data_IF_972420987041
#
_entry.id   IF_972420987041
#
_cell.length_a   1.000
_cell.length_b   1.000
_cell.length_c   1.000
_cell.angle_alpha   90.00
_cell.angle_beta   90.00
_cell.angle_gamma   90.00
#
_symmetry.space_group_name_H-M   'P 1'
#
loop_
_entity.id
_entity.type
_entity.pdbx_description
1 polymer ?
#
# COMPACT_ATOMS: atom_id res chain seq x y z
N UNK A 1 13.33 15.87 -4.02
CA UNK A 1 13.45 14.42 -4.10
C UNK A 1 13.63 13.89 -5.65
N UNK A 2 14.13 13.15 -5.80
CA UNK A 2 14.53 12.52 -7.47
C UNK A 2 12.79 11.79 -7.80
N UNK A 3 12.08 11.70 -8.67
CA UNK A 3 11.15 11.42 -8.83
C UNK A 3 11.62 9.77 -8.69
N UNK A 4 10.09 9.29 -7.96
CA UNK A 4 10.33 7.44 -7.96
C UNK A 4 9.79 7.28 -9.26
N UNK A 5 10.59 6.62 -10.04
CA UNK A 5 10.49 6.48 -11.61
C UNK A 5 9.60 5.51 -11.94
N UNK A 6 8.38 5.19 -12.36
CA UNK A 6 7.28 4.74 -12.08
C UNK A 6 7.92 3.04 -13.46
N UNK A 7 8.13 1.88 -12.99
CA UNK A 7 8.97 1.00 -13.54
C UNK A 7 8.31 0.66 -14.47
N UNK A 8 8.64 0.91 -15.72
CA UNK A 8 7.67 0.85 -17.37
C UNK A 8 6.69 -0.70 -17.26
N UNK A 9 5.73 -0.40 -16.50
CA UNK A 9 4.61 -1.98 -16.43
C UNK A 9 4.07 -1.00 -17.58
N UNK A 10 3.48 -1.63 -18.72
CA UNK A 10 2.64 -2.00 -19.45
C UNK A 10 0.95 -2.11 -18.78
N UNK A 11 0.68 -1.04 -18.54
CA UNK A 11 -0.97 -1.16 -17.45
C UNK A 11 -1.63 -1.57 -19.15
N UNK A 12 -2.72 -2.26 -18.65
CA UNK A 12 -3.76 -2.48 -19.92
C UNK A 12 -4.52 -1.30 -20.17
N UNK A 13 -5.30 -1.26 -21.05
CA UNK A 13 -6.36 -0.85 -21.81
C UNK A 13 -7.66 -0.92 -21.22
N UNK A 14 -7.81 -0.95 -20.24
CA UNK A 14 -9.55 -1.88 -19.91
C UNK A 14 -9.98 -0.12 -19.76
N UNK A 15 -11.43 -0.23 -20.25
CA UNK A 15 -12.75 0.42 -19.72
C UNK A 15 -13.56 0.23 -19.19
N UNK A 16 -13.94 -1.49 -19.24
CA UNK A 16 -15.44 -1.98 -18.70
C UNK A 16 -15.18 -2.87 -18.43
N UNK A 17 -16.22 -3.58 -16.80
CA UNK A 17 -15.77 -4.58 -15.93
C UNK A 17 -15.50 -5.97 -16.78
N UNK A 18 -16.37 -6.27 -18.02
CA UNK A 18 -15.67 -7.64 -18.94
C UNK A 18 -14.82 -7.49 -19.27
N UNK A 19 -13.52 -6.83 -19.75
CA UNK A 19 -12.21 -6.66 -20.04
C UNK A 19 -11.40 -6.60 -18.25
N UNK A 20 -11.92 -6.50 -17.34
CA UNK A 20 -10.94 -6.55 -16.20
C UNK A 20 -10.89 -8.01 -15.76
N UNK A 21 -12.00 -8.96 -15.84
CA UNK A 21 -12.36 -9.90 -15.60
C UNK A 21 -11.69 -11.02 -16.66
N UNK A 22 -11.47 -10.73 -17.83
CA UNK A 22 -10.55 -11.88 -18.50
C UNK A 22 -9.19 -11.50 -18.45
N UNK A 23 -8.61 -10.51 -17.70
CA UNK A 23 -7.41 -10.18 -16.59
C UNK A 23 -7.20 -11.45 -15.52
N UNK A 24 -5.75 -12.11 -15.17
CA UNK A 24 -5.15 -12.87 -14.41
C UNK A 24 -5.65 -12.29 -13.26
N UNK A 25 -5.65 -12.96 -11.95
CA UNK A 25 -5.81 -12.37 -10.89
C UNK A 25 -4.41 -11.68 -10.11
N UNK A 26 -3.49 -12.01 -10.39
CA UNK A 26 -2.33 -11.16 -10.17
C UNK A 26 -1.52 -10.62 -11.42
N UNK A 27 -2.34 -9.92 -12.43
CA UNK A 27 -2.47 -9.12 -13.48
C UNK A 27 -2.94 -8.08 -12.93
N UNK A 28 -2.25 -6.76 -13.74
CA UNK A 28 -2.43 -5.26 -13.35
C UNK A 28 -3.95 -4.93 -13.53
N UNK A 29 -5.00 -4.63 -12.93
CA UNK A 29 -6.16 -4.63 -12.86
C UNK A 29 -6.61 -3.08 -13.25
N UNK A 30 -5.44 -2.00 -12.86
CA UNK A 30 -5.96 -0.32 -13.18
C UNK A 30 -4.86 0.05 -14.54
N UNK A 31 -5.87 0.79 -14.85
CA UNK A 31 -5.75 1.67 -16.61
C UNK A 31 -4.70 2.61 -16.07
N UNK A 32 -4.09 3.25 -17.25
CA UNK A 32 -3.23 4.33 -17.03
C UNK A 32 -4.00 5.84 -16.32
N UNK A 33 -5.80 5.56 -16.58
CA UNK A 33 -6.22 6.49 -16.29
C UNK A 33 -7.12 5.68 -14.80
N UNK A 34 -7.83 4.85 -14.69
CA UNK A 34 -7.54 4.35 -13.24
C UNK A 34 -6.24 4.65 -12.43
N UNK A 35 -5.50 4.15 -12.53
CA UNK A 35 -4.22 4.87 -11.68
C UNK A 35 -4.23 5.94 -11.12
N UNK A 36 -4.33 7.25 -11.98
CA UNK A 36 -4.11 8.60 -11.70
C UNK A 36 -5.58 8.83 -11.01
N UNK A 37 -6.65 7.90 -11.26
CA UNK A 37 -7.47 8.30 -10.29
C UNK A 37 -7.53 8.10 -8.81
N UNK A 38 -6.71 6.64 -8.65
CA UNK A 38 -6.19 6.32 -7.40
C UNK A 38 -5.50 7.14 -6.99
N UNK A 39 -4.29 7.72 -7.55
CA UNK A 39 -3.12 8.08 -7.41
C UNK A 39 -3.93 9.65 -6.66
N UNK A 40 -5.07 10.35 -7.11
CA UNK A 40 -5.41 11.74 -7.04
C UNK A 40 -6.42 11.32 -5.65
N UNK A 41 -7.41 10.34 -5.54
CA UNK A 41 -7.64 10.09 -3.96
C UNK A 41 -6.56 9.71 -2.62
N UNK A 42 -5.57 9.16 -3.49
CA UNK A 42 -4.34 9.36 -2.26
C UNK A 42 -3.83 10.73 -1.82
N UNK A 43 -3.87 11.56 -2.93
CA UNK A 43 -3.14 12.79 -2.37
C UNK A 43 -4.35 13.98 -2.08
N UNK A 44 -5.59 14.11 -2.35
CA UNK A 44 -6.64 14.62 -1.67
C UNK A 44 -6.97 14.29 0.00
N UNK A 45 -6.96 13.30 -0.25
CA UNK A 45 -7.26 12.70 1.03
C UNK A 45 -6.01 12.54 2.54
N UNK A 46 -4.74 13.02 1.53
CA UNK A 46 -3.55 13.71 2.05
C UNK A 46 -3.63 14.71 2.40
N UNK A 47 -4.27 15.57 1.83
CA UNK A 47 -4.31 17.11 1.99
C UNK A 47 -5.26 17.34 2.80
N UNK A 48 -6.81 16.70 2.82
CA UNK A 48 -7.75 17.03 3.47
C UNK A 48 -7.54 16.03 5.20
N UNK A 49 -6.67 15.72 5.39
CA UNK A 49 -5.77 15.19 6.57
C UNK A 49 -5.36 15.87 7.08
N UNK A 50 -4.73 16.62 5.93
CA UNK A 50 -3.41 17.55 6.72
C UNK A 50 -4.44 19.21 6.65
N UNK A 51 -5.16 19.50 6.12
CA UNK A 51 -6.05 20.44 6.21
C UNK A 51 -6.85 20.47 7.77
N UNK A 52 -6.95 19.12 8.43
CA UNK A 52 -7.47 19.22 9.20
C UNK A 52 -6.86 19.08 10.60
N UNK A 53 -5.70 18.74 10.38
CA UNK A 53 -4.38 18.54 11.61
C UNK A 53 -4.23 17.16 12.18
N UNK A 54 -4.82 16.18 11.22
CA UNK A 54 -5.15 15.12 11.72
C UNK A 54 -3.83 13.72 10.55
N UNK A 55 -2.36 14.74 9.96
CA UNK A 55 -1.70 13.93 9.87
C UNK A 55 -0.68 13.15 10.34
N UNK A 56 -0.76 13.01 11.92
CA UNK A 56 -0.23 12.23 12.72
C UNK A 56 -1.12 11.00 13.55
N UNK A 57 -2.84 11.40 12.83
CA UNK A 57 -3.61 10.33 13.53
C UNK A 57 -4.08 9.16 12.70
N UNK A 58 -3.46 9.07 11.56
CA UNK A 58 -3.58 8.46 10.49
C UNK A 58 -2.04 7.52 9.66
N UNK A 59 -2.36 6.14 9.63
CA UNK A 59 -1.14 5.77 8.84
C UNK A 59 -1.78 4.58 7.63
N UNK A 60 -0.90 4.60 6.69
CA UNK A 60 -1.39 3.43 5.42
C UNK A 60 -1.57 1.65 6.10
N UNK A 61 -2.10 1.22 5.68
CA UNK A 61 -2.69 0.21 6.39
C UNK A 61 -2.97 -1.31 4.90
N UNK A 62 -2.83 -2.33 5.60
CA UNK A 62 -3.79 -3.59 4.53
C UNK A 62 -2.90 -3.31 3.45
N UNK A 63 -3.34 -4.01 2.15
CA UNK A 63 -2.34 -3.55 1.05
C UNK A 63 -1.82 -2.95 0.38
N UNK A 64 -2.09 -1.33 1.21
CA UNK A 64 -1.83 -0.37 0.31
C UNK A 64 -0.41 0.25 1.09
N UNK A 65 -0.13 -0.74 2.27
CA UNK A 65 0.90 -0.65 3.24
C UNK A 65 1.89 -1.87 2.86
N UNK A 66 1.16 -2.74 2.24
CA UNK A 66 2.23 -4.12 1.75
C UNK A 66 2.47 -3.66 0.42
N UNK A 67 2.22 -2.90 -0.73
CA UNK A 67 2.69 -2.49 -1.90
C UNK A 67 3.67 -1.28 -1.63
N UNK A 68 3.41 -0.42 -0.31
CA UNK A 68 4.38 0.43 -0.07
C UNK A 68 5.39 -0.12 0.56
N UNK A 69 5.67 -1.32 1.07
CA UNK A 69 7.01 -2.38 1.20
C UNK A 69 7.05 -2.87 -0.15
N UNK A 70 6.36 -3.57 -0.49
CA UNK A 70 6.72 -4.61 -2.00
C UNK A 70 7.65 -3.95 -2.95
N UNK A 71 7.25 -3.15 -3.62
CA UNK A 71 6.69 -2.06 -4.57
C UNK A 71 7.21 -0.79 -4.13
N UNK A 72 7.64 0.20 -3.41
CA UNK A 72 7.23 1.59 -3.26
C UNK A 72 6.16 2.24 -3.81
N UNK A 73 5.04 1.62 -4.12
CA UNK A 73 3.57 1.75 -4.92
C UNK A 73 2.67 0.73 -4.29
N UNK A 74 1.68 1.08 -5.57
CA UNK A 74 0.52 0.52 -4.87
C UNK A 74 1.03 -1.33 -5.52
N UNK A 75 0.40 -2.12 -4.76
CA UNK A 75 0.36 -3.23 -5.24
C UNK A 75 0.07 -3.76 -6.77
N UNK A 76 0.57 -4.26 -7.79
CA UNK A 76 0.01 -4.03 -9.43
C UNK A 76 -1.58 -4.09 -9.63
N UNK A 77 -2.15 -5.53 -8.90
CA UNK A 77 -3.30 -5.74 -8.99
C UNK A 77 -4.53 -5.73 -8.09
N UNK A 78 -4.06 -4.83 -7.21
CA UNK A 78 -4.78 -4.01 -6.54
C UNK A 78 -5.53 -2.36 -6.74
N UNK A 79 -6.78 -2.06 -6.22
CA UNK A 79 -7.90 -1.11 -6.89
C UNK A 79 -8.05 0.00 -6.04
N UNK A 80 -7.74 0.13 -4.95
CA UNK A 80 -7.80 0.69 -3.60
C UNK A 80 -7.06 1.80 -2.55
N UNK A 81 -7.23 1.77 -1.70
CA UNK A 81 -5.88 2.37 -0.74
C UNK A 81 -6.32 2.46 0.61
N UNK A 82 -6.09 1.18 1.61
CA UNK A 82 -6.58 1.52 2.92
C UNK A 82 -5.66 2.43 3.61
N UNK A 83 -6.33 2.85 4.92
CA UNK A 83 -5.91 3.88 6.16
C UNK A 83 -6.22 3.32 7.10
N UNK A 84 -5.73 3.35 8.62
CA UNK A 84 -6.25 3.17 9.55
C UNK A 84 -5.81 4.22 10.17
N UNK A 85 -6.94 4.62 11.14
CA UNK A 85 -6.57 5.89 12.26
C UNK A 85 -7.57 5.70 13.50
N UNK A 86 -7.17 6.42 14.64
CA UNK A 86 -7.89 5.61 16.02
C UNK A 86 -9.65 6.72 15.86
N UNK A 87 -9.99 6.26 16.05
CA UNK A 87 -11.87 6.33 16.13
C UNK A 87 -12.40 7.32 16.32
N UNK A 88 -11.58 8.06 17.75
CA UNK A 88 -11.84 9.54 18.81
C UNK A 88 -11.80 10.32 17.45
N UNK A 89 -11.33 10.42 16.18
CA UNK A 89 -10.77 11.20 15.07
C UNK A 89 -11.85 11.31 14.30
N UNK A 90 -13.09 10.06 13.83
CA UNK A 90 -13.61 9.71 12.67
C UNK A 90 -14.55 11.05 12.52
N UNK A 91 -14.99 11.75 13.50
CA UNK A 91 -15.96 12.98 13.06
C UNK A 91 -15.68 13.56 12.75
N UNK A 92 -14.03 14.31 12.68
CA UNK A 92 -13.31 15.03 12.22
C UNK A 92 -12.72 14.98 10.81
N UNK A 93 -12.73 13.21 10.92
CA UNK A 93 -12.24 12.90 9.24
C UNK A 93 -13.30 13.02 8.48
N UNK A 94 -14.64 12.90 8.79
CA UNK A 94 -16.20 12.44 7.91
C UNK A 94 -16.30 14.47 8.05
N UNK A 95 -16.25 15.24 8.62
CA UNK A 95 -16.37 16.42 8.12
C UNK A 95 -15.29 17.51 7.37
N UNK A 96 -14.06 16.37 7.61
CA UNK A 96 -12.93 17.33 6.58
C UNK A 96 -13.51 16.90 5.27
N UNK A 97 -13.25 15.02 5.32
CA UNK A 97 -13.86 14.90 3.73
C UNK A 97 -15.30 15.12 2.88
N UNK A 98 -16.27 15.46 3.69
CA UNK A 98 -17.33 16.43 3.61
C UNK A 98 -16.99 17.40 2.41
N UNK A 99 -15.81 18.21 2.94
CA UNK A 99 -15.45 19.23 2.17
C UNK A 99 -15.11 19.44 0.12
N UNK A 100 -14.59 17.60 0.10
CA UNK A 100 -14.32 17.21 -0.80
C UNK A 100 -15.60 17.10 -2.05
N UNK A 101 -16.86 17.53 -1.87
CA UNK A 101 -18.12 17.44 -2.66
C UNK A 101 -17.82 18.83 -3.50
N UNK A 102 -18.72 18.70 -4.59
CA UNK A 102 -18.95 17.88 -5.39
C UNK A 102 -17.79 16.48 -5.88
N UNK A 103 -16.49 16.76 -6.04
CA UNK A 103 -15.71 16.60 -7.12
C UNK A 103 -15.52 14.87 -6.37
N UNK A 104 -15.83 15.17 -4.90
CA UNK A 104 -15.50 13.44 -4.31
C UNK A 104 -16.67 13.65 -2.92
N UNK A 105 -16.82 12.02 -3.14
CA UNK A 105 -18.13 11.32 -2.41
C UNK A 105 -17.82 10.52 -1.45
N UNK A 106 -18.58 10.33 -0.18
CA UNK A 106 -17.93 9.73 0.90
C UNK A 106 -19.04 8.95 1.41
N UNK A 107 -18.84 7.66 1.78
CA UNK A 107 -20.10 6.63 2.50
C UNK A 107 -19.44 5.89 4.09
N UNK A 108 -20.34 6.86 4.69
CA UNK A 108 -20.26 6.26 6.25
C UNK A 108 -20.97 4.84 6.54
N UNK A 109 -20.06 3.80 7.04
CA UNK A 109 -20.43 2.71 7.67
C UNK A 109 -20.25 2.01 8.99
N UNK A 110 -20.92 1.28 9.43
CA UNK A 110 -20.51 1.33 10.98
C UNK A 110 -19.27 1.71 11.45
N UNK A 111 -18.26 0.72 10.95
CA UNK A 111 -17.06 0.90 11.54
C UNK A 111 -15.69 1.36 10.68
N UNK A 112 -16.11 2.21 9.22
CA UNK A 112 -15.24 2.59 8.41
C UNK A 112 -15.88 3.50 7.55
N UNK A 113 -15.10 4.08 6.66
CA UNK A 113 -15.68 5.32 5.66
C UNK A 113 -14.61 4.57 4.60
N UNK A 114 -15.66 5.24 3.30
CA UNK A 114 -15.26 5.44 2.01
C UNK A 114 -14.88 6.80 1.37
N UNK A 115 -14.02 6.81 0.45
CA UNK A 115 -13.76 7.78 -0.25
C UNK A 115 -13.80 7.56 -2.10
N UNK A 116 -14.45 8.63 -2.77
CA UNK A 116 -14.71 7.92 -3.86
C UNK A 116 -14.96 8.96 -4.89
N UNK A 117 -14.54 9.25 -6.03
CA UNK A 117 -15.44 9.90 -7.39
C UNK A 117 -16.29 9.71 -7.42
N UNK A 118 -17.03 11.05 -8.37
CA UNK A 118 -18.49 10.53 -8.78
C UNK A 118 -18.35 10.34 -10.08
N UNK A 119 -19.55 9.58 -11.30
CA UNK A 119 -20.38 9.09 -10.40
C UNK A 119 -19.94 7.29 -10.23
N UNK A 120 -19.88 6.78 -9.49
CA UNK A 120 -20.34 5.60 -9.06
C UNK A 120 -21.71 5.39 -9.12
N UNK A 121 -22.63 4.70 -10.16
CA UNK A 121 -23.59 5.32 -10.35
C UNK A 121 -24.92 4.75 -9.10
N UNK A 122 -26.09 6.15 -8.60
CA UNK A 122 -26.67 6.16 -7.42
C UNK A 122 -27.63 4.94 -7.17
N UNK A 123 -28.05 4.09 -8.42
CA UNK A 123 -28.68 2.99 -8.32
C UNK A 123 -28.39 1.63 -7.96
N UNK A 124 -27.10 1.62 -7.45
CA UNK A 124 -25.76 0.78 -7.02
C UNK A 124 -26.52 0.29 -5.44
N UNK A 125 -27.04 -0.39 -4.63
CA UNK A 125 -27.60 -0.26 -3.18
C UNK A 125 -26.32 -0.96 -2.49
N UNK A 126 -25.43 0.11 -1.81
CA UNK A 126 -24.55 -0.12 -0.94
C UNK A 126 -24.79 -1.29 0.20
N UNK A 127 -25.19 -2.47 0.02
CA UNK A 127 -25.17 -3.40 1.15
C UNK A 127 -24.48 -3.69 2.26
N UNK A 128 -24.76 -4.10 3.33
CA UNK A 128 -24.18 -4.37 4.61
C UNK A 128 -23.05 -5.08 4.47
N UNK A 129 -23.29 -6.10 3.42
CA UNK A 129 -22.38 -7.28 3.17
C UNK A 129 -21.11 -7.45 2.00
N UNK A 130 -20.91 -6.24 1.62
CA UNK A 130 -20.04 -5.50 1.02
C UNK A 130 -18.57 -5.81 1.26
N UNK A 131 -18.37 -5.84 2.34
CA UNK A 131 -16.92 -6.01 2.51
C UNK A 131 -15.89 -6.05 3.97
N UNK A 132 -15.68 -7.81 3.92
CA UNK A 132 -14.54 -7.56 4.69
C UNK A 132 -12.84 -7.39 4.57
N UNK A 133 -12.44 -7.47 6.13
CA UNK A 133 -12.53 -7.44 7.46
C UNK A 133 -12.23 -6.71 8.15
N UNK A 134 -11.48 -6.63 9.70
CA UNK A 134 -11.47 -7.83 10.51
C UNK A 134 -11.64 -7.63 12.18
N UNK A 135 -11.73 -8.38 12.55
CA UNK A 135 -12.26 -8.04 14.39
C UNK A 135 -10.38 -7.68 14.64
N UNK A 136 -10.50 -6.75 15.44
CA UNK A 136 -9.21 -6.30 16.40
C UNK A 136 -8.52 -6.84 16.73
N UNK A 137 -7.29 -7.78 16.30
CA UNK A 137 -6.28 -8.48 16.58
C UNK A 137 -5.84 -7.09 17.67
N UNK A 138 -5.27 -6.91 19.26
CA UNK A 138 -4.61 -6.81 20.21
C UNK A 138 -2.97 -5.91 19.27
N UNK A 139 -3.23 -5.00 18.61
CA UNK A 139 -1.66 -4.17 17.93
C UNK A 139 -1.03 -3.88 19.10
N UNK A 140 0.33 -4.28 18.93
CA UNK A 140 1.06 -3.66 19.85
C UNK A 140 1.35 -2.08 19.41
N UNK A 141 1.37 -1.67 20.09
CA UNK A 141 1.33 0.51 19.79
C UNK A 141 2.67 0.62 19.81
N UNK A 142 3.98 -0.21 20.03
CA UNK A 142 5.23 0.02 19.58
C UNK A 142 5.75 -0.32 18.17
N UNK A 143 4.91 -0.75 17.75
CA UNK A 143 5.08 -1.82 16.29
C UNK A 143 4.40 -0.72 15.59
N UNK A 144 3.16 0.44 16.07
CA UNK A 144 2.48 1.58 15.10
C UNK A 144 3.58 2.62 15.54
N UNK A 145 3.30 3.52 16.85
CA UNK A 145 3.94 4.40 17.29
C UNK A 145 5.55 4.55 17.96
N UNK A 146 6.37 5.87 17.30
CA UNK A 146 5.83 7.06 16.56
C UNK A 146 5.82 6.69 15.23
N UNK A 147 5.10 7.53 14.42
CA UNK A 147 5.39 6.87 12.83
C UNK A 147 5.88 7.31 12.27
N UNK A 148 6.08 6.62 11.11
CA UNK A 148 7.05 6.95 10.32
C UNK A 148 6.85 6.88 8.80
N UNK A 149 7.43 7.01 8.01
CA UNK A 149 7.16 7.68 6.50
C UNK A 149 7.52 6.91 5.22
N UNK A 150 6.79 6.53 4.33
CA UNK A 150 7.34 5.73 2.98
C UNK A 150 6.56 6.21 2.22
N UNK A 151 7.21 5.95 1.05
CA UNK A 151 6.45 5.88 -0.20
C UNK A 151 5.36 5.06 -0.81
N UNK A 152 3.74 5.69 -1.13
CA UNK A 152 3.40 5.13 -1.85
C UNK A 152 2.91 6.05 -3.69
N UNK A 153 4.14 5.31 -3.97
CA UNK A 153 3.96 5.82 -5.27
C UNK A 153 4.71 7.22 -5.47
N UNK A 154 4.31 8.21 -5.81
CA UNK A 154 4.51 9.63 -5.96
C UNK A 154 4.14 10.25 -4.56
N UNK A 155 3.29 9.71 -3.65
CA UNK A 155 2.85 10.32 -2.26
C UNK A 155 3.82 9.99 -0.87
N UNK A 156 4.74 10.48 -0.54
CA UNK A 156 4.84 9.94 1.07
C UNK A 156 3.89 10.03 2.44
N UNK A 157 4.18 8.94 3.04
CA UNK A 157 2.51 8.69 3.48
C UNK A 157 3.32 8.17 5.29
N UNK A 158 2.28 8.54 5.95
CA UNK A 158 2.62 7.95 7.52
C UNK A 158 2.83 6.07 7.60
N UNK A 159 3.12 5.41 8.32
CA UNK A 159 3.42 4.20 8.26
C UNK A 159 3.14 3.78 10.26
N UNK A 160 3.23 2.60 9.92
CA UNK A 160 3.47 2.02 11.48
C UNK A 160 5.30 2.30 11.72
N UNK A 161 5.45 2.17 12.59
CA UNK A 161 6.89 2.27 12.94
C UNK A 161 7.61 1.24 12.60
N UNK A 162 7.24 -0.10 12.89
CA UNK A 162 7.66 -1.42 12.10
C UNK A 162 6.79 -2.36 11.47
N UNK A 163 6.54 -1.30 10.50
CA UNK A 163 5.48 -1.98 9.55
C UNK A 163 5.45 -3.16 8.65
N UNK A 164 6.78 -4.26 9.02
CA UNK A 164 6.44 -5.78 8.55
C UNK A 164 5.75 -6.56 9.66
N UNK A 165 6.33 -6.38 10.80
CA UNK A 165 5.79 -6.74 12.41
C UNK A 165 4.08 -6.29 12.74
N UNK A 166 4.00 -5.23 12.16
CA UNK A 166 2.36 -4.98 11.77
C UNK A 166 2.04 -5.62 11.16
N UNK A 167 2.20 -5.70 10.03
CA UNK A 167 1.49 -6.60 9.12
C UNK A 167 1.56 -8.08 9.28
N UNK A 168 2.95 -8.81 9.56
CA UNK A 168 2.69 -10.16 10.00
C UNK A 168 1.41 -10.44 11.24
N UNK A 169 1.53 -9.14 12.02
CA UNK A 169 0.27 -9.32 13.04
C UNK A 169 -1.37 -9.48 12.60
N UNK A 170 -1.12 -8.77 11.10
CA UNK A 170 -2.59 -8.56 10.61
C UNK A 170 -3.06 -9.77 10.13
N UNK A 171 -2.16 -10.07 8.85
CA UNK A 171 -2.18 -11.25 8.21
C UNK A 171 -1.33 -12.78 8.43
N UNK A 172 -0.95 -12.91 9.45
CA UNK A 172 -0.59 -14.15 10.48
C UNK A 172 0.18 -14.82 9.62
N UNK A 173 0.90 -14.15 8.13
CA UNK A 173 1.30 -14.93 7.12
C UNK A 173 2.60 -15.78 8.17
N UNK A 174 3.00 -17.03 7.52
CA UNK A 174 4.31 -17.65 8.61
C UNK A 174 5.51 -17.92 6.98
N UNK A 175 5.02 -17.27 5.93
CA UNK A 175 5.96 -17.43 4.51
C UNK A 175 5.45 -16.34 3.71
N UNK A 176 6.78 -16.17 3.14
CA UNK A 176 6.70 -14.88 1.78
C UNK A 176 6.00 -15.21 0.90
N UNK A 177 4.57 -14.81 0.65
CA UNK A 177 3.55 -15.01 -0.27
C UNK A 177 2.73 -14.10 -0.86
N UNK A 178 2.68 -13.72 -2.23
CA UNK A 178 1.78 -13.00 -2.55
C UNK A 178 0.53 -13.05 -3.34
N UNK A 179 -0.83 -12.96 -2.76
CA UNK A 179 -1.76 -12.66 -2.79
C UNK A 179 -3.06 -12.43 -3.88
N UNK A 180 -3.45 -12.45 -5.01
CA UNK A 180 -4.65 -11.90 -4.92
C UNK A 180 -5.57 -11.02 -4.27
N UNK A 181 -6.20 -10.18 -4.16
CA UNK A 181 -7.15 -10.10 -3.68
C UNK A 181 -8.32 -10.93 -3.67
N UNK A 182 -9.21 -10.81 -2.80
CA UNK A 182 -10.38 -11.86 -2.29
C UNK A 182 -11.71 -11.00 -2.92
N UNK A 183 -11.65 -9.75 -2.94
CA UNK A 183 -12.61 -9.07 -3.35
C UNK A 183 -12.37 -7.71 -3.79
N UNK A 184 -12.85 -7.54 -5.07
CA UNK A 184 -12.42 -6.44 -6.11
C UNK A 184 -13.12 -5.19 -6.08
N UNK A 185 -12.65 -3.88 -5.35
CA UNK A 185 -13.56 -2.74 -4.92
C UNK A 185 -14.31 -2.31 -6.66
N UNK A 186 -13.48 -2.40 -7.47
CA UNK A 186 -13.93 -1.34 -8.82
C UNK A 186 -15.44 -2.29 -9.69
N UNK A 187 -15.26 -3.65 -8.72
CA UNK A 187 -16.70 -4.50 -9.38
C UNK A 187 -17.87 -4.72 -8.05
N UNK A 188 -17.52 -4.57 -6.94
CA UNK A 188 -18.01 -4.94 -5.79
C UNK A 188 -18.23 -6.24 -5.69
N UNK A 189 -17.35 -7.29 -5.92
CA UNK A 189 -17.52 -8.69 -6.09
C UNK A 189 -16.23 -9.66 -5.59
N UNK A 190 -16.73 -10.49 -5.07
CA UNK A 190 -16.10 -11.90 -4.89
C UNK A 190 -14.63 -12.35 -5.88
N UNK A 191 -13.97 -12.84 -5.38
CA UNK A 191 -12.89 -13.21 -6.14
C UNK A 191 -12.03 -14.17 -5.59
N UNK A 192 -11.79 -15.10 -6.71
CA UNK A 192 -11.32 -16.64 -6.38
C UNK A 192 -9.53 -16.66 -6.09
N UNK A 193 -9.64 -16.64 -4.61
CA UNK A 193 -8.29 -15.96 -3.79
C UNK A 193 -7.01 -17.26 -4.86
N UNK A 194 -5.76 -16.31 -5.38
CA UNK A 194 -4.89 -17.17 -5.65
C UNK A 194 -3.43 -16.78 -4.99
N UNK A 195 -3.00 -17.50 -4.41
CA UNK A 195 -1.81 -17.64 -3.71
C UNK A 195 -0.17 -17.93 -4.12
N UNK A 196 0.90 -17.42 -4.19
CA UNK A 196 1.89 -17.49 -4.91
C UNK A 196 3.28 -17.45 -3.98
N UNK A 197 4.58 -18.10 -4.24
CA UNK A 197 5.41 -17.26 -4.07
C UNK A 197 5.54 -16.30 -5.03
N UNK A 198 6.11 -15.26 -4.08
CA UNK A 198 6.50 -13.41 -4.85
C UNK A 198 7.44 -13.84 -5.90
N UNK A 199 8.44 -14.61 -5.31
CA UNK A 199 9.78 -14.82 -6.48
C UNK A 199 9.22 -15.27 -8.30
N UNK A 200 7.90 -16.04 -8.56
CA UNK A 200 7.25 -16.12 -9.46
C UNK A 200 6.63 -15.23 -10.20
N UNK A 201 6.66 -13.65 -9.69
CA UNK A 201 6.07 -12.78 -9.90
C UNK A 201 7.47 -11.37 -10.42
N UNK A 202 9.01 -11.42 -9.84
CA UNK A 202 9.77 -11.29 -10.61
C UNK A 202 10.15 -10.56 -11.61
N UNK A 203 9.76 -11.26 -12.81
CA UNK A 203 9.62 -11.08 -14.21
C UNK A 203 8.64 -10.06 -14.65
N UNK A 204 7.92 -10.00 -14.05
CA UNK A 204 6.56 -9.40 -14.13
C UNK A 204 6.71 -7.59 -13.38
N UNK A 205 7.01 -8.01 -12.48
CA UNK A 205 6.68 -6.54 -11.33
C UNK A 205 8.01 -6.24 -10.79
N UNK A 206 9.05 -5.72 -10.08
CA UNK A 206 9.79 -5.21 -9.90
C UNK A 206 9.64 -5.69 -8.11
N UNK A 207 10.33 -5.89 -7.36
CA UNK A 207 9.87 -5.90 -6.04
C UNK A 207 11.35 -5.49 -5.06
N UNK A 208 10.89 -5.24 -3.76
CA UNK A 208 11.92 -4.49 -2.96
C UNK A 208 13.09 -5.47 -2.64
N UNK A 209 14.00 -5.10 -2.45
CA UNK A 209 15.70 -5.62 -1.68
C UNK A 209 16.01 -4.96 -0.58
N UNK A 210 15.71 -5.23 0.90
CA UNK A 210 16.17 -4.68 1.95
C UNK A 210 17.64 -5.08 1.98
N UNK A 211 18.26 -3.73 2.71
CA UNK A 211 20.31 -3.93 2.66
C UNK A 211 20.34 -3.00 3.71
N UNK A 212 20.77 -3.95 4.66
CA UNK A 212 21.66 -3.14 5.99
C UNK A 212 22.55 -2.38 5.65
N UNK A 213 22.67 -0.94 6.46
CA UNK A 213 23.54 -0.64 6.45
C UNK A 213 24.62 -0.54 7.34
N UNK A 214 25.95 -1.15 6.89
CA UNK A 214 27.17 -1.09 8.25
C UNK A 214 27.18 0.28 9.25
N UNK A 215 27.54 -0.34 10.31
CA UNK A 215 27.12 0.61 11.51
C UNK A 215 28.54 1.69 11.46
N UNK A 216 29.79 1.13 10.57
CA UNK A 216 30.35 2.43 10.43
C UNK A 216 30.31 3.66 9.47
N UNK A 217 29.42 3.11 8.98
CA UNK A 217 29.12 4.19 7.32
C UNK A 217 27.50 4.98 8.29
N UNK A 218 27.06 4.78 9.32
CA UNK A 218 26.00 5.08 10.09
C UNK A 218 26.76 6.76 11.09
N UNK A 219 26.58 8.07 10.56
CA UNK A 219 26.98 9.06 11.87
C UNK A 219 26.43 9.29 12.89
N UNK A 220 25.31 8.33 13.38
CA UNK A 220 24.32 8.51 14.62
C UNK A 220 24.05 6.59 14.88
N UNK A 221 25.23 6.22 15.91
CA UNK A 221 25.36 5.21 16.42
C UNK A 221 23.69 4.53 17.23
N UNK A 222 22.93 4.58 16.84
CA UNK A 222 21.40 5.13 17.38
C UNK A 222 20.39 4.75 16.62
N UNK A 223 20.55 4.56 15.12
CA UNK A 223 19.52 4.26 14.12
C UNK A 223 19.60 3.17 13.13
N UNK A 224 19.13 1.80 13.45
CA UNK A 224 19.05 1.20 12.39
C UNK A 224 18.16 1.97 11.01
N UNK A 225 19.15 1.93 9.96
CA UNK A 225 18.69 2.28 8.45
C UNK A 225 19.10 1.40 7.79
N UNK A 226 17.75 1.30 6.73
CA UNK A 226 17.78 0.28 5.86
C UNK A 226 18.36 1.14 4.62
N UNK A 227 18.69 0.14 3.64
CA UNK A 227 18.43 0.83 1.93
C UNK A 227 17.60 0.04 1.21
N UNK A 228 16.75 0.58 0.60
CA UNK A 228 15.36 -0.36 -0.09
C UNK A 228 15.85 0.41 -1.34
N UNK A 229 15.85 -1.13 -1.96
CA UNK A 229 16.06 -1.00 -3.58
C UNK A 229 14.86 -1.42 -4.43
N UNK A 230 14.14 -0.59 -5.44
CA UNK A 230 13.16 -1.45 -6.12
C UNK A 230 13.82 -2.20 -7.48
N UNK A 231 13.80 -3.62 -7.93
CA UNK A 231 14.40 -4.63 -8.63
C UNK A 231 13.53 -5.44 -9.31
N UNK A 232 13.99 -5.48 -10.59
CA UNK A 232 13.31 -6.53 -11.46
C UNK A 232 13.67 -8.01 -11.43
N UNK A 233 13.17 -8.67 -12.43
CA UNK A 233 13.84 -10.02 -12.34
C UNK A 233 15.23 -9.93 -12.96
N UNK A 234 15.92 -9.15 -13.68
CA UNK A 234 16.71 -9.24 -14.31
C UNK A 234 18.13 -8.85 -13.10
N UNK A 235 18.08 -8.42 -12.23
CA UNK A 235 18.86 -7.19 -11.05
C UNK A 235 19.04 -6.05 -11.19
N UNK A 236 18.34 -5.40 -12.53
CA UNK A 236 18.30 -4.07 -12.65
C UNK A 236 17.33 -2.83 -11.34
N UNK A 237 18.04 -2.65 -10.78
CA UNK A 237 17.57 -1.19 -9.90
C UNK A 237 17.07 0.02 -10.58
N UNK A 238 15.85 -0.20 -9.87
CA UNK A 238 14.85 1.13 -10.52
C UNK A 238 15.00 2.44 -9.97
N UNK A 239 15.09 2.88 -8.48
CA UNK A 239 15.50 3.34 -7.91
C UNK A 239 16.00 3.05 -5.98
N UNK A 240 16.57 3.77 -5.82
CA UNK A 240 16.96 3.39 -4.33
C UNK A 240 16.25 4.50 -3.48
N UNK A 241 15.34 4.19 -2.02
CA UNK A 241 15.34 5.02 -0.75
C UNK A 241 16.39 4.64 0.54
N UNK A 242 16.20 5.10 1.85
CA UNK A 242 16.77 4.98 2.38
C UNK A 242 16.06 5.63 3.95
N UNK A 243 15.74 4.64 4.71
CA UNK A 243 14.49 4.54 5.85
C UNK A 243 15.12 4.04 7.05
N UNK A 244 14.54 5.04 8.57
CA UNK A 244 15.08 4.52 9.49
C UNK A 244 13.81 3.36 9.96
N UNK A 245 14.75 2.15 10.12
CA UNK A 245 13.97 0.87 10.42
C UNK A 245 14.78 0.23 11.48
N UNK A 246 14.28 -0.43 12.13
CA UNK A 246 14.94 -1.48 13.60
C UNK A 246 15.54 -2.72 12.61
N UNK A 247 16.45 -3.24 13.14
CA UNK A 247 17.67 -4.01 12.33
C UNK A 247 16.75 -5.46 11.91
N UNK A 248 15.54 -6.28 12.70
CA UNK A 248 14.99 -7.43 13.07
C UNK A 248 13.67 -7.01 11.60
N UNK A 249 13.56 -5.15 10.88
CA UNK A 249 12.64 -5.06 10.39
C UNK A 249 13.31 -5.11 8.69
N UNK A 250 14.71 -4.74 8.74
CA UNK A 250 15.84 -4.82 7.74
C UNK A 250 16.19 -5.93 7.28
N UNK A 251 15.98 -6.83 8.10
CA UNK A 251 16.49 -8.23 8.28
C UNK A 251 15.66 -9.00 7.41
N UNK A 252 14.26 -8.46 7.87
CA UNK A 252 13.31 -9.63 7.44
C UNK A 252 13.53 -10.14 5.84
N UNK A 253 12.99 -11.38 5.57
CA UNK A 253 12.47 -11.61 4.21
C UNK A 253 10.94 -11.43 3.88
N UNK A 254 10.35 -11.14 4.82
CA UNK A 254 8.68 -11.03 4.79
C UNK A 254 8.56 -9.46 3.80
N UNK A 255 7.78 -9.55 3.51
CA UNK A 255 7.14 -8.29 2.05
C UNK A 255 7.90 -7.73 1.48
N UNK A 256 9.37 -8.77 1.54
CA UNK A 256 10.76 -8.13 0.21
C UNK A 256 10.68 -9.52 -0.85
N UNK A 257 11.75 -9.23 -1.63
CA UNK A 257 12.25 -10.27 -2.10
C UNK A 257 13.40 -10.63 -2.76
N UNK A 258 14.67 -11.24 -2.18
CA UNK A 258 15.91 -11.44 -2.39
C UNK A 258 16.20 -11.52 -3.87
N UNK A 259 16.40 -10.45 -4.47
CA UNK A 259 16.87 -11.37 -6.07
C UNK A 259 18.12 -11.58 -5.98
N UNK A 260 18.64 -13.12 -6.67
CA UNK A 260 19.69 -13.67 -6.87
C UNK A 260 20.39 -13.23 -7.41
N UNK A 261 20.71 -12.50 -8.62
CA UNK A 261 21.35 -11.51 -9.74
C UNK A 261 21.75 -10.37 -9.00
N UNK A 262 21.32 -9.84 -7.80
CA UNK A 262 21.22 -8.98 -6.79
C UNK A 262 22.25 -8.77 -5.94
N UNK A 263 22.95 -7.88 -5.48
CA UNK A 263 23.88 -7.54 -4.31
C UNK A 263 23.87 -6.28 -3.52
N UNK A 264 23.90 -5.83 -2.42
CA UNK A 264 23.70 -4.94 -1.69
C UNK A 264 24.91 -4.27 -2.14
N UNK A 265 25.00 -3.24 -2.01
CA UNK A 265 26.59 -2.45 -2.29
C UNK A 265 27.12 -1.94 -0.63
N UNK A 266 28.21 -2.17 -1.21
CA UNK A 266 28.91 -2.45 1.02
C UNK A 266 28.90 -0.80 1.10
#
# INVERSE_FOLDING_TARGET
MENVIDPKLTKPNVSTIAEVDQLGPLEIKTSIGQQRTLENLVKEFKRAMSDANLNGQRFLHAEALLGSIQHHDFIPWDDDADFKLHIKHRQAVQTALKKLAPRLHTYAMWQRDKLYFAPFNSSILLTPYTIGSHSVNRYNLGDIFPLAYRPLGKEWLPVPRRPISFLKSYYGNKVQVCKSQGWSHATESASKLVVVDCRKLMDKYPFVHQCRIPEHKSRRRQSGMCDEYLVNGSGQVFHKIRLPLDVDECESSFYTVRHESFRCHE
#
